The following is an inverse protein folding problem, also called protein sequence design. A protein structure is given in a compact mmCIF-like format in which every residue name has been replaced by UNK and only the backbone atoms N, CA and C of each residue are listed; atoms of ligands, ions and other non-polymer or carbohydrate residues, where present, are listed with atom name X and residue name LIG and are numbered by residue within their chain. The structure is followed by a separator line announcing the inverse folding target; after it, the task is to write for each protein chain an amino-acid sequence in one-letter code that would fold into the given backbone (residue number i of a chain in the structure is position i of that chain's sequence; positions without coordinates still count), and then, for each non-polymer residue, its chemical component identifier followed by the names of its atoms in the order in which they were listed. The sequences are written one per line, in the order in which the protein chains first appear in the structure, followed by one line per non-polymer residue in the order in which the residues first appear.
data_IF_761696289764
#
_entry.id   IF_761696289764
#
_cell.length_a   1.000
_cell.length_b   1.000
_cell.length_c   1.000
_cell.angle_alpha   90.00
_cell.angle_beta   90.00
_cell.angle_gamma   90.00
#
_symmetry.space_group_name_H-M   'P 1'
#
loop_
_entity.id
_entity.type
_entity.pdbx_description
1 polymer ?
#
# COMPACT_ATOMS: atom_id res chain seq x y z
N UNK A 1 -6.22 11.08 -16.51
CA UNK A 1 -7.78 11.62 -15.40
C UNK A 1 -8.13 9.94 -14.95
N UNK A 2 -8.21 8.96 -15.58
CA UNK A 2 -8.91 7.55 -14.87
C UNK A 2 -7.98 7.37 -13.93
N UNK A 3 -6.47 7.52 -14.30
CA UNK A 3 -5.49 6.73 -13.42
C UNK A 3 -4.85 8.04 -12.05
N UNK A 4 -5.29 9.15 -12.08
CA UNK A 4 -5.29 9.74 -10.53
C UNK A 4 -6.52 9.79 -9.92
N UNK A 5 -7.68 9.43 -10.48
CA UNK A 5 -8.91 9.22 -9.51
C UNK A 5 -8.87 7.78 -9.00
N UNK A 6 -8.01 6.89 -9.49
CA UNK A 6 -7.76 5.22 -9.05
C UNK A 6 -7.39 5.46 -7.68
N UNK A 7 -6.29 5.82 -7.90
CA UNK A 7 -5.24 5.77 -6.65
C UNK A 7 -6.00 6.34 -5.53
N UNK A 8 -6.41 7.66 -5.94
CA UNK A 8 -6.95 8.93 -4.87
C UNK A 8 -8.88 7.54 -4.29
N UNK A 9 -9.05 7.09 -5.03
CA UNK A 9 -10.11 5.75 -4.37
C UNK A 9 -9.78 5.11 -3.83
N UNK A 10 -8.17 4.08 -3.87
CA UNK A 10 -7.77 3.16 -3.36
C UNK A 10 -6.78 4.07 -1.80
N UNK A 11 -6.79 5.14 -1.51
CA UNK A 11 -6.47 6.04 -0.16
C UNK A 11 -7.25 7.03 -0.05
N UNK A 12 -8.39 6.93 0.29
CA UNK A 12 -9.15 7.42 0.60
C UNK A 12 -9.22 8.35 2.07
N UNK A 13 -9.01 9.03 1.94
CA UNK A 13 -9.13 10.35 3.31
C UNK A 13 -10.22 10.97 3.36
N UNK A 14 -10.76 10.36 4.55
CA UNK A 14 -11.90 11.01 5.34
C UNK A 14 -11.98 11.94 6.38
N UNK A 15 -11.39 12.84 6.11
CA UNK A 15 -11.03 13.89 7.23
C UNK A 15 -9.78 13.67 8.55
N UNK A 16 -8.66 13.18 8.27
CA UNK A 16 -7.48 12.07 8.54
C UNK A 16 -7.56 10.97 8.97
N UNK A 17 -8.34 10.41 8.43
CA UNK A 17 -8.41 8.93 8.96
C UNK A 17 -8.17 8.32 7.19
N UNK A 18 -7.05 7.50 6.98
CA UNK A 18 -7.03 6.70 5.44
C UNK A 18 -7.63 4.97 5.39
N UNK A 19 -8.19 4.92 4.51
CA UNK A 19 -9.03 3.50 4.49
C UNK A 19 -8.15 2.99 3.51
N UNK A 20 -6.72 2.25 3.89
CA UNK A 20 -6.26 1.46 2.66
C UNK A 20 -6.92 0.20 2.29
N UNK A 21 -8.25 0.32 1.95
CA UNK A 21 -9.05 -1.39 1.60
C UNK A 21 -8.08 -2.07 0.92
N UNK A 22 -7.20 -1.79 0.17
CA UNK A 22 -6.21 -2.55 -0.91
C UNK A 22 -4.99 -3.50 0.02
N UNK A 23 -4.96 -3.11 1.40
CA UNK A 23 -3.70 -3.38 1.69
C UNK A 23 -3.99 -4.37 3.15
N UNK A 24 -3.96 -5.59 2.86
CA UNK A 24 -4.36 -6.95 4.13
C UNK A 24 -3.92 -6.46 5.17
N UNK A 25 -2.59 -6.07 5.99
CA UNK A 25 -2.12 -5.41 6.62
C UNK A 25 -2.87 -4.25 7.48
N UNK A 26 -3.32 -3.28 6.69
CA UNK A 26 -4.53 -2.76 7.51
C UNK A 26 -5.71 -2.74 7.24
N UNK A 27 -5.90 -3.51 6.65
CA UNK A 27 -7.45 -3.98 6.52
C UNK A 27 -8.10 -4.08 7.94
N UNK A 28 -8.97 -3.32 8.70
CA UNK A 28 -9.74 -3.09 9.53
C UNK A 28 -9.08 -2.37 11.00
N UNK A 29 -7.48 -1.56 10.41
CA UNK A 29 -7.08 -1.24 11.25
C UNK A 29 -7.88 0.20 10.89
N UNK A 30 -7.59 0.85 12.10
CA UNK A 30 -7.59 2.94 12.08
C UNK A 30 -6.09 3.53 11.61
N UNK A 31 -6.22 3.76 10.45
CA UNK A 31 -5.00 4.37 10.26
C UNK A 31 -5.15 6.17 10.12
N UNK A 32 -4.13 6.61 10.46
CA UNK A 32 -4.11 8.09 10.70
C UNK A 32 -2.81 8.57 9.85
N UNK A 33 -3.15 9.54 9.31
CA UNK A 33 -1.68 10.06 8.40
C UNK A 33 -1.16 11.44 9.47
N UNK A 34 -0.32 11.52 9.64
CA UNK A 34 0.78 12.42 10.87
C UNK A 34 1.47 13.18 10.58
N UNK A 35 2.01 13.28 8.95
CA UNK A 35 2.76 14.10 8.17
C UNK A 35 2.83 13.53 6.94
N UNK A 36 2.79 14.56 6.09
CA UNK A 36 3.30 14.39 4.25
C UNK A 36 4.36 15.41 4.04
N UNK A 37 4.99 15.24 2.72
CA UNK A 37 5.83 15.80 2.10
C UNK A 37 5.00 15.68 0.63
N UNK A 38 4.55 17.05 0.13
CA UNK A 38 4.14 16.87 -1.15
C UNK A 38 5.29 17.05 -2.12
N UNK A 39 5.35 15.21 -3.31
CA UNK A 39 6.69 15.25 -4.20
C UNK A 39 5.37 15.65 -5.71
N UNK A 40 6.20 16.70 -6.15
CA UNK A 40 5.39 17.14 -7.53
C UNK A 40 4.56 18.02 -7.82
N UNK A 41 3.57 17.80 -8.67
CA UNK A 41 2.80 19.29 -9.31
C UNK A 41 1.56 18.55 -9.00
N UNK A 42 1.28 17.03 -8.65
CA UNK A 42 -0.13 16.77 -8.13
C UNK A 42 0.00 16.79 -6.65
N UNK A 43 -1.23 17.12 -6.68
CA UNK A 43 -1.27 17.02 -4.96
C UNK A 43 -1.25 15.63 -4.53
N UNK A 44 -1.97 14.64 -5.13
CA UNK A 44 -1.74 13.26 -4.78
C UNK A 44 -0.81 12.40 -4.72
N UNK A 45 0.80 13.28 -5.13
CA UNK A 45 2.18 12.87 -5.35
C UNK A 45 2.35 13.29 -4.11
N UNK A 46 2.75 12.57 -2.67
CA UNK A 46 3.65 12.66 -1.49
C UNK A 46 3.73 11.57 -0.88
N UNK A 47 4.94 11.67 0.00
CA UNK A 47 5.74 10.59 0.81
C UNK A 47 4.40 11.04 2.18
N UNK A 48 4.07 10.36 2.81
CA UNK A 48 3.34 10.28 4.22
C UNK A 48 3.73 9.24 4.94
N UNK A 49 3.62 9.71 6.60
CA UNK A 49 3.82 8.64 7.53
C UNK A 49 2.54 8.46 8.08
N UNK A 50 2.04 7.60 7.89
CA UNK A 50 1.04 6.31 8.46
C UNK A 50 0.86 6.01 9.79
N UNK A 51 0.28 6.40 10.65
CA UNK A 51 0.00 5.85 11.96
C UNK A 51 -1.01 4.38 11.94
N UNK A 52 -0.79 3.19 12.10
CA UNK A 52 -1.53 2.06 12.66
C UNK A 52 -1.57 1.92 14.43
N UNK A 53 -2.75 1.46 14.69
CA UNK A 53 -3.35 2.27 15.95
C UNK A 53 -3.81 0.56 16.21
N UNK A 54 -3.61 -0.06 17.38
CA UNK A 54 -4.33 -1.00 18.26
C UNK A 54 -5.68 -0.89 18.73
N UNK A 55 -7.03 -1.85 18.77
CA UNK A 55 -8.19 -1.27 19.43
C UNK A 55 -8.06 -0.30 20.81
N UNK A 56 -6.74 -0.15 21.20
CA UNK A 56 -6.21 0.48 22.53
C UNK A 56 -5.56 1.55 22.26
N UNK A 57 -5.79 2.11 21.20
CA UNK A 57 -5.66 3.78 20.66
C UNK A 57 -3.91 3.78 20.87
N UNK A 58 -3.24 2.58 20.91
CA UNK A 58 -1.38 2.81 20.68
C UNK A 58 -0.58 2.46 19.65
N UNK A 59 -0.08 3.40 19.19
CA UNK A 59 0.47 2.74 17.79
C UNK A 59 1.59 2.02 17.92
N UNK A 60 1.37 0.85 17.13
CA UNK A 60 1.92 -0.53 16.56
C UNK A 60 2.58 -0.50 15.35
N UNK A 61 2.11 -0.07 14.71
CA UNK A 61 3.07 0.25 13.28
C UNK A 61 3.02 1.73 12.56
N UNK A 62 3.66 2.14 12.18
CA UNK A 62 4.11 3.15 11.41
C UNK A 62 4.69 3.17 9.99
N UNK A 63 3.75 3.09 8.99
CA UNK A 63 3.80 2.64 7.67
C UNK A 63 4.45 4.54 7.24
N UNK A 64 5.62 4.04 5.95
CA UNK A 64 6.08 4.59 5.22
C UNK A 64 5.56 4.80 3.78
N UNK A 65 4.81 5.47 3.52
CA UNK A 65 4.27 5.21 1.94
C UNK A 65 4.18 6.52 1.35
N UNK A 66 4.57 6.01 -0.01
CA UNK A 66 4.86 6.98 -1.40
C UNK A 66 3.85 6.96 -2.36
N UNK A 67 3.37 7.46 -2.40
CA UNK A 67 2.11 8.10 -4.08
C UNK A 67 2.51 8.51 -4.60
N UNK A 68 2.10 8.39 -5.98
CA UNK A 68 2.71 9.42 -7.10
C UNK A 68 2.03 8.66 -8.84
N UNK A 69 1.59 9.41 -9.13
CA UNK A 69 0.88 9.43 -10.23
C UNK A 69 1.34 10.76 -11.19
N UNK A 70 1.64 10.23 -12.59
CA UNK A 70 1.57 10.74 -13.91
C UNK A 70 0.94 10.75 -14.79
N UNK A 71 0.71 11.15 -16.04
CA UNK A 71 -0.35 11.26 -17.28
C UNK A 71 -0.04 9.30 -17.96
N UNK A 72 0.65 8.44 -17.55
CA UNK A 72 0.62 7.19 -17.62
C UNK A 72 1.01 6.00 -16.86
N UNK A 73 1.12 6.56 -15.55
CA UNK A 73 1.37 5.79 -14.47
C UNK A 73 0.96 6.32 -13.04
N UNK A 74 0.42 5.44 -12.34
CA UNK A 74 -0.08 5.52 -10.89
C UNK A 74 0.57 4.31 -10.06
N UNK A 75 1.42 4.69 -8.95
CA UNK A 75 1.98 3.81 -7.44
C UNK A 75 1.71 4.16 -6.83
N UNK A 76 1.66 3.13 -5.45
CA UNK A 76 1.55 3.34 -3.98
C UNK A 76 2.87 2.36 -4.09
N UNK A 77 3.62 2.58 -2.99
CA UNK A 77 4.27 1.70 -1.90
C UNK A 77 4.63 2.22 -1.06
N UNK A 78 4.48 1.41 0.48
CA UNK A 78 4.40 1.44 1.44
C UNK A 78 5.49 0.60 2.39
N UNK A 79 5.89 0.83 3.13
CA UNK A 79 6.91 0.31 4.35
C UNK A 79 6.62 0.47 5.31
N UNK A 80 6.04 -0.62 5.93
CA UNK A 80 5.85 -1.06 7.59
C UNK A 80 7.28 -0.62 8.33
N UNK A 81 6.96 -0.09 9.43
CA UNK A 81 7.96 -0.05 10.63
C UNK A 81 7.55 -0.14 11.74
N UNK A 82 7.85 -1.19 13.04
CA UNK A 82 6.87 -1.14 14.01
C UNK A 82 7.51 -0.06 15.04
N UNK A 83 6.81 0.89 15.80
CA UNK A 83 6.32 1.85 16.21
C UNK A 83 7.85 2.25 17.49
N UNK A 84 7.68 0.60 17.88
CA UNK A 84 8.88 0.57 18.75
C UNK A 84 9.96 0.25 18.69
N UNK A 85 10.37 0.21 17.16
CA UNK A 85 11.72 0.08 16.62
C UNK A 85 11.99 1.56 16.34
N UNK A 86 10.74 2.34 15.93
CA UNK A 86 11.34 3.79 15.46
C UNK A 86 11.66 4.63 16.60
N UNK A 87 11.00 4.39 17.63
CA UNK A 87 11.30 5.14 18.67
C UNK A 87 12.96 4.98 19.62
N UNK A 88 13.00 3.87 19.56
CA UNK A 88 14.35 2.84 19.58
C UNK A 88 15.31 3.66 18.72
N UNK A 89 15.26 3.55 17.33
CA UNK A 89 16.48 4.25 16.31
C UNK A 89 16.42 5.91 16.53
N UNK A 90 15.33 6.93 16.77
CA UNK A 90 14.99 7.98 17.35
C UNK A 90 15.83 8.32 18.56
N UNK A 91 15.70 7.71 19.47
CA UNK A 91 16.39 8.00 20.99
C UNK A 91 17.75 7.17 20.57
N UNK A 92 18.52 6.77 19.36
CA UNK A 92 20.21 6.69 19.02
C UNK A 92 20.39 4.96 18.97
N UNK A 93 19.78 4.21 19.15
CA UNK A 93 19.78 3.05 18.75
C UNK A 93 20.31 2.60 17.63
N UNK A 94 20.52 1.05 17.27
CA UNK A 94 21.14 0.77 16.35
C UNK A 94 20.26 0.61 15.39
N UNK A 95 19.97 0.67 13.66
CA UNK A 95 19.31 0.61 12.68
C UNK A 95 19.79 -0.64 12.34
N UNK A 96 20.83 -1.49 12.12
CA UNK A 96 21.08 -2.60 11.46
C UNK A 96 20.07 -3.59 11.59
N UNK A 97 19.64 -3.88 12.35
CA UNK A 97 18.22 -5.03 12.36
C UNK A 97 16.95 -4.80 11.82
N UNK A 98 16.41 -3.49 11.22
CA UNK A 98 14.83 -2.64 11.30
C UNK A 98 14.73 -3.15 10.27
N UNK A 99 13.72 -4.31 10.41
CA UNK A 99 13.09 -4.75 9.23
C UNK A 99 11.87 -3.90 8.40
N UNK A 100 12.52 -3.19 7.30
CA UNK A 100 12.22 -2.38 6.45
C UNK A 100 11.29 -3.23 4.94
N UNK A 101 10.05 -3.68 4.65
CA UNK A 101 9.17 -4.37 3.85
C UNK A 101 8.69 -3.43 3.11
N UNK A 102 9.17 -3.22 1.72
CA UNK A 102 8.48 -2.20 1.22
C UNK A 102 7.04 -3.44 0.45
N UNK A 103 6.50 -3.31 0.39
CA UNK A 103 5.25 -3.73 -0.96
C UNK A 103 4.51 -2.46 -1.42
N UNK A 104 3.71 -3.02 -2.34
CA UNK A 104 3.07 -1.85 -3.33
C UNK A 104 2.08 -2.36 -4.60
N UNK A 105 1.83 -1.62 -5.34
CA UNK A 105 1.37 -1.79 -6.62
C UNK A 105 1.67 -0.17 -7.39
N UNK A 106 1.80 -0.98 -9.37
CA UNK A 106 1.90 0.10 -10.30
C UNK A 106 0.40 -0.03 -10.84
N UNK A 107 0.33 1.19 -11.31
CA UNK A 107 -1.12 0.72 -12.60
C UNK A 107 -0.58 1.27 -13.96
N UNK A 108 -0.41 0.69 -14.55
CA UNK A 108 -0.51 1.66 -15.94
C UNK A 108 -1.80 1.40 -17.06
N UNK A 109 -1.78 1.85 -18.08
CA UNK A 109 -3.23 1.92 -19.25
C UNK A 109 -2.79 0.32 -19.97
N UNK A 110 -3.31 -0.43 -19.88
CA UNK A 110 -2.87 -1.47 -21.35
C UNK A 110 -2.93 -1.52 -22.35
N UNK A 111 -3.10 0.11 -22.72
CA UNK A 111 -3.21 -0.17 -24.31
C UNK A 111 -4.30 0.61 -25.00
N UNK A 112 -4.51 0.65 -26.48
CA UNK A 112 -6.08 0.21 -27.20
C UNK A 112 -6.01 -1.33 -27.58
N UNK A 113 -6.95 -1.43 -27.16
CA UNK A 113 -7.67 -3.10 -27.35
C UNK A 113 -8.23 -2.76 -28.76
N UNK A 114 -8.16 -3.89 -29.75
CA UNK A 114 -8.87 -4.19 -30.86
C UNK A 114 -10.39 -3.67 -30.79
N UNK A 115 -11.31 -3.49 -29.64
CA UNK A 115 -12.67 -3.66 -29.62
C UNK A 115 -12.85 -2.25 -29.05
N UNK A 116 -11.77 -1.15 -28.93
CA UNK A 116 -12.40 -0.39 -28.46
C UNK A 116 -11.79 -0.25 -26.73
N UNK A 117 -12.04 -1.21 -26.20
CA UNK A 117 -11.79 -1.31 -25.15
C UNK A 117 -10.93 -0.51 -24.36
N UNK A 118 -10.60 -0.09 -23.00
CA UNK A 118 -9.57 0.74 -22.48
C UNK A 118 -9.22 -0.24 -21.08
N UNK A 119 -8.69 -0.98 -20.99
CA UNK A 119 -7.92 -1.77 -19.78
C UNK A 119 -6.77 -1.55 -18.48
N UNK A 120 -5.97 -1.52 -17.89
CA UNK A 120 -5.12 -1.20 -16.84
C UNK A 120 -4.46 -2.59 -16.70
N UNK A 121 -3.43 -2.82 -16.88
CA UNK A 121 -2.23 -3.50 -16.27
C UNK A 121 -1.83 -2.96 -14.76
N UNK A 122 -2.09 -4.03 -13.55
CA UNK A 122 -1.76 -3.85 -12.61
C UNK A 122 -0.71 -4.44 -12.17
N UNK A 123 0.57 -4.10 -11.46
CA UNK A 123 1.80 -4.92 -11.10
C UNK A 123 1.55 -4.73 -9.24
N UNK A 124 1.91 -5.72 -8.85
CA UNK A 124 2.08 -5.75 -7.60
C UNK A 124 3.33 -6.28 -6.76
N UNK A 125 3.86 -5.44 -6.19
CA UNK A 125 5.63 -6.19 -5.53
C UNK A 125 5.23 -6.05 -4.20
N UNK A 126 6.07 -7.12 -3.40
CA UNK A 126 5.66 -7.47 -1.70
C UNK A 126 7.09 -7.61 -1.74
N UNK A 127 8.10 -7.21 -0.59
CA UNK A 127 9.23 -7.61 0.23
C UNK A 127 8.39 -8.71 1.66
N UNK A 128 8.76 -9.67 2.01
CA UNK A 128 8.30 -10.79 2.82
C UNK A 128 9.45 -11.12 3.13
N UNK A 129 9.76 -10.97 4.88
CA UNK A 129 10.59 -11.92 5.67
C UNK A 129 9.90 -12.88 5.74
N UNK A 130 10.37 -14.27 5.37
CA UNK A 130 10.55 -15.57 6.02
C UNK A 130 12.17 -16.17 6.11
N UNK A 131 11.74 -16.91 7.41
CA UNK A 131 13.07 -17.31 8.28
C UNK A 131 12.95 -18.82 7.73
N UNK A 132 11.48 -19.30 7.44
CA UNK A 132 11.53 -20.96 6.84
C UNK A 132 12.01 -21.17 5.51
N UNK A 133 12.48 -20.15 4.90
CA UNK A 133 12.96 -20.62 3.42
C UNK A 133 14.25 -20.41 3.53
N UNK A 134 15.06 -20.85 2.22
CA UNK A 134 16.40 -20.79 1.99
C UNK A 134 16.17 -20.38 0.33
N UNK A 135 17.70 -20.31 -0.39
CA UNK A 135 17.67 -19.56 -1.77
C UNK A 135 17.64 -21.15 -2.28
N UNK A 136 17.01 -22.75 -2.16
CA UNK A 136 16.69 -23.49 -3.18
C UNK A 136 15.73 -23.71 -2.81
N UNK A 137 14.73 -23.44 -1.53
CA UNK A 137 13.92 -24.10 -0.81
C UNK A 137 12.63 -23.32 -0.27
N UNK A 138 11.36 -23.23 -0.51
CA UNK A 138 10.32 -22.95 -0.13
C UNK A 138 9.13 -23.69 0.11
N UNK A 139 9.13 -23.39 1.92
CA UNK A 139 8.13 -24.68 2.22
C UNK A 139 7.16 -24.32 1.74
N UNK A 140 5.95 -25.42 1.65
CA UNK A 140 4.88 -25.63 1.00
C UNK A 140 3.80 -24.19 1.59
N UNK A 141 4.18 -23.94 3.22
CA UNK A 141 3.20 -23.29 4.07
C UNK A 141 3.71 -21.66 3.76
N UNK A 142 4.92 -21.56 3.50
CA UNK A 142 5.15 -20.54 3.16
C UNK A 142 4.56 -19.67 1.07
N UNK A 143 4.42 -20.92 0.21
CA UNK A 143 3.67 -20.45 -0.82
C UNK A 143 2.17 -20.39 -0.57
N UNK A 144 1.55 -21.11 0.43
CA UNK A 144 0.31 -21.21 0.55
C UNK A 144 0.04 -19.66 1.58
N UNK A 145 0.95 -19.07 1.88
CA UNK A 145 1.04 -18.04 2.52
C UNK A 145 0.89 -16.83 1.42
N UNK A 146 1.97 -16.73 0.72
CA UNK A 146 2.38 -15.53 -1.08
C UNK A 146 1.35 -15.84 -1.63
N UNK A 147 0.86 -17.23 -1.78
CA UNK A 147 -0.36 -17.32 -2.84
C UNK A 147 -1.64 -16.07 -2.19
N UNK A 148 -2.05 -16.86 -0.90
CA UNK A 148 -3.38 -16.06 -0.10
C UNK A 148 -3.02 -14.78 -0.42
N UNK A 149 -1.62 -14.02 0.38
CA UNK A 149 -1.63 -12.40 0.30
C UNK A 149 -1.74 -12.27 -0.87
N UNK A 150 -1.43 -12.50 -2.30
CA UNK A 150 -1.29 -12.08 -3.44
C UNK A 150 -2.63 -11.62 -3.94
N UNK A 151 -3.33 -13.04 -3.71
CA UNK A 151 -4.67 -13.23 -4.55
C UNK A 151 -5.67 -12.30 -3.47
N UNK A 152 -5.55 -12.04 -2.27
CA UNK A 152 -6.75 -11.46 -1.45
C UNK A 152 -5.90 -9.54 -1.67
N UNK A 153 -5.31 -9.29 -1.94
CA UNK A 153 -5.23 -7.76 -2.33
C UNK A 153 -5.41 -7.40 -3.94
N UNK A 154 -4.93 -8.70 -4.88
CA UNK A 154 -5.71 -8.68 -5.95
C UNK A 154 -7.28 -8.56 -5.99
N UNK A 155 -8.03 -9.03 -4.85
CA UNK A 155 -9.30 -9.07 -4.43
C UNK A 155 -9.58 -7.64 -4.35
N UNK A 156 -8.69 -7.20 -3.34
CA UNK A 156 -9.20 -5.51 -2.69
C UNK A 156 -8.87 -5.42 -3.37
N UNK A 157 -8.27 -5.12 -4.03
CA UNK A 157 -7.78 -3.51 -5.24
C UNK A 157 -9.10 -3.65 -6.22
N UNK A 158 -9.54 -5.02 -6.78
CA UNK A 158 -10.49 -5.21 -7.70
C UNK A 158 -11.89 -4.92 -6.72
N UNK A 159 -11.80 -4.95 -5.62
CA UNK A 159 -13.19 -5.12 -4.96
C UNK A 159 -13.09 -3.09 -5.13
N UNK A 160 -12.07 -2.12 -4.56
CA UNK A 160 -12.70 -0.95 -4.57
C UNK A 160 -12.09 -0.33 -5.83
N UNK A 161 -11.67 -0.96 -6.66
CA UNK A 161 -12.41 -0.22 -8.29
C UNK A 161 -13.98 -0.69 -8.43
N UNK A 162 -15.09 -1.31 -8.02
CA UNK A 162 -16.14 -1.85 -7.94
C UNK A 162 -16.84 -1.05 -7.30
N UNK A 163 -16.57 -0.31 -5.88
CA UNK A 163 -16.95 0.09 -4.95
C UNK A 163 -18.54 1.00 -5.64
N UNK A 164 -19.52 1.10 -4.97
CA UNK A 164 -20.93 1.52 -5.44
C UNK A 164 -20.62 3.43 -5.32
N UNK A 165 -19.73 3.38 -4.49
CA UNK A 165 -19.12 4.90 -4.09
C UNK A 165 -18.62 5.61 -5.82
N UNK A 166 -18.90 5.38 -6.74
CA UNK A 166 -18.28 5.79 -8.06
C UNK A 166 -19.60 5.62 -8.96
N UNK A 167 -21.15 5.16 -8.21
CA UNK A 167 -22.09 5.68 -9.26
C UNK A 167 -22.67 6.93 -8.30
N UNK A 168 -22.44 8.32 -8.61
CA UNK A 168 -23.31 9.57 -8.07
C UNK A 168 -22.81 10.54 -7.61
N UNK A 169 -22.47 11.26 -8.57
CA UNK A 169 -22.60 13.21 -9.04
C UNK A 169 -22.64 13.45 -9.97
#
# INVERSE_FOLDING_TARGET
MYIACFQRDLVTDHSKYIDLQWDILTCGHVVKETGHIDNGCDHGNRVSILEVKSPEDQIVVILLQESYTTFTSSYVTFAPVEACTLDMILNGGSPDHVPILPSGFSILPDGPTRDGGSGSLVTMAFQILDNSSSATYIPPESVATIFKLVTETAECIKAAMFSPSNLGT
#
